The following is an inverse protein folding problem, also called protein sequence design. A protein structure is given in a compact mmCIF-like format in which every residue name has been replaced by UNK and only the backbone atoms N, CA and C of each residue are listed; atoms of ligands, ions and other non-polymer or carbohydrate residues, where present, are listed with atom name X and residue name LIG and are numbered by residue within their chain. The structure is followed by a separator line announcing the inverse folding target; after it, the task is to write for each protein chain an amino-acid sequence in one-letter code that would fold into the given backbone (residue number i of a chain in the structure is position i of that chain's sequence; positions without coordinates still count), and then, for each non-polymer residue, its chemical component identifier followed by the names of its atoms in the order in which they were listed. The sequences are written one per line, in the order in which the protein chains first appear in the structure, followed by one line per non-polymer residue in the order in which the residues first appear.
data_IF_867134979466
#
_entry.id   IF_867134979466
#
_cell.length_a   1.000
_cell.length_b   1.000
_cell.length_c   1.000
_cell.angle_alpha   90.00
_cell.angle_beta   90.00
_cell.angle_gamma   90.00
#
_symmetry.space_group_name_H-M   'P 1'
#
loop_
_entity.id
_entity.type
_entity.pdbx_description
1 polymer ?
#
# COMPACT_ATOMS: atom_id res chain seq x y z
N UNK A 1 28.15 30.59 -27.28
CA UNK A 1 26.82 29.10 -26.91
C UNK A 1 26.93 28.86 -25.61
N UNK A 2 25.97 30.19 -24.71
CA UNK A 2 26.35 29.11 -23.18
C UNK A 2 25.14 27.95 -23.00
N UNK A 3 25.81 26.90 -22.44
CA UNK A 3 24.69 25.58 -22.31
C UNK A 3 24.13 25.81 -21.31
N UNK A 4 22.57 25.34 -21.07
CA UNK A 4 21.86 25.80 -19.96
C UNK A 4 22.67 24.94 -18.92
N UNK A 5 22.85 25.25 -17.88
CA UNK A 5 23.63 24.46 -16.75
C UNK A 5 22.50 23.32 -15.98
N UNK A 6 23.05 22.10 -16.04
CA UNK A 6 22.23 21.08 -15.68
C UNK A 6 21.22 21.74 -13.97
N UNK A 7 19.76 21.50 -13.93
CA UNK A 7 19.65 21.55 -12.78
C UNK A 7 20.10 20.49 -11.76
N UNK A 8 19.65 21.12 -10.55
CA UNK A 8 20.56 20.48 -9.28
C UNK A 8 20.35 18.70 -9.56
N UNK A 9 20.31 17.69 -9.55
CA UNK A 9 19.38 16.37 -9.14
C UNK A 9 20.13 16.25 -8.04
N UNK A 10 18.59 16.25 -7.01
CA UNK A 10 18.63 16.19 -6.05
C UNK A 10 19.14 14.80 -5.60
N UNK A 11 20.02 14.67 -4.46
CA UNK A 11 21.16 13.30 -3.91
C UNK A 11 20.10 12.58 -4.20
N UNK A 12 20.29 11.39 -4.15
CA UNK A 12 19.03 10.09 -4.00
C UNK A 12 19.49 9.84 -2.16
N UNK A 13 18.41 9.71 -1.35
CA UNK A 13 18.13 9.64 0.22
C UNK A 13 17.59 8.67 0.35
N UNK A 14 18.77 7.88 1.01
CA UNK A 14 19.47 6.13 1.20
C UNK A 14 18.55 6.42 2.76
N UNK A 15 18.60 7.37 3.31
CA UNK A 15 17.61 7.26 4.62
C UNK A 15 16.31 6.37 4.41
N UNK A 16 15.69 7.25 3.38
CA UNK A 16 13.97 6.82 3.08
C UNK A 16 14.12 5.45 2.10
N UNK A 17 15.39 5.33 1.90
CA UNK A 17 15.11 3.94 0.99
C UNK A 17 15.64 3.06 2.27
N UNK A 18 16.27 3.06 3.21
CA UNK A 18 16.25 1.89 4.35
C UNK A 18 15.26 1.58 5.01
N UNK A 19 14.64 3.12 5.54
CA UNK A 19 13.71 3.21 6.17
C UNK A 19 12.28 2.56 6.08
N UNK A 20 12.22 2.41 4.03
CA UNK A 20 10.74 1.51 3.76
C UNK A 20 11.71 -0.21 3.36
N UNK A 21 12.67 -0.17 3.56
CA UNK A 21 12.95 -1.48 3.34
C UNK A 21 13.10 -2.07 5.06
N UNK A 22 13.43 -1.68 6.26
CA UNK A 22 13.07 -1.88 7.45
C UNK A 22 11.49 -2.36 7.75
N UNK A 23 10.65 -1.48 7.45
CA UNK A 23 9.29 -0.81 7.65
C UNK A 23 8.49 -2.48 6.62
N UNK A 24 9.21 -2.81 5.69
CA UNK A 24 8.56 -3.69 4.70
C UNK A 24 9.05 -5.13 5.30
N UNK A 25 10.02 -4.78 5.78
CA UNK A 25 10.61 -6.00 6.54
C UNK A 25 9.81 -6.60 7.83
N UNK A 26 10.15 -5.77 8.99
CA UNK A 26 8.84 -5.78 10.03
C UNK A 26 7.59 -5.86 9.17
N UNK A 27 7.01 -5.54 8.31
CA UNK A 27 5.45 -6.11 8.03
C UNK A 27 5.38 -7.29 7.51
N UNK A 28 6.42 -8.19 7.00
CA UNK A 28 6.18 -9.47 6.55
C UNK A 28 6.20 -10.63 7.66
N UNK A 29 7.25 -9.82 8.51
CA UNK A 29 7.21 -10.55 9.82
C UNK A 29 6.19 -10.57 10.67
N UNK A 30 5.41 -9.50 10.69
CA UNK A 30 4.30 -9.60 11.08
C UNK A 30 3.06 -10.33 10.94
N UNK A 31 3.07 -10.14 9.12
CA UNK A 31 1.91 -11.49 8.42
C UNK A 31 2.45 -12.89 8.47
N UNK A 32 3.62 -13.03 8.95
CA UNK A 32 3.86 -14.44 9.55
C UNK A 32 3.50 -14.72 10.97
N UNK A 33 3.99 -13.54 11.59
CA UNK A 33 3.15 -13.91 12.85
C UNK A 33 2.12 -13.99 13.61
N UNK A 34 1.06 -13.16 12.09
CA UNK A 34 -0.56 -13.40 12.30
C UNK A 34 -0.60 -15.22 12.29
N UNK A 35 -0.24 -15.82 11.75
CA UNK A 35 -0.04 -17.23 11.53
C UNK A 35 -0.47 -17.91 12.79
N UNK A 36 0.61 -17.72 13.92
CA UNK A 36 0.32 -17.75 15.19
C UNK A 36 0.30 -17.27 16.26
N UNK A 37 -0.91 -16.50 15.93
CA UNK A 37 -1.54 -15.75 17.24
C UNK A 37 -2.77 -15.67 16.88
N UNK A 38 -3.67 -16.01 18.52
CA UNK A 38 -4.74 -16.48 18.65
C UNK A 38 -6.09 -15.65 18.14
N UNK A 39 -5.45 -14.60 17.65
CA UNK A 39 -6.94 -13.48 16.71
C UNK A 39 -6.93 -14.06 15.61
N UNK A 40 -8.17 -13.75 15.32
CA UNK A 40 -9.00 -14.36 13.94
C UNK A 40 -8.40 -13.75 12.69
N UNK A 41 -7.94 -15.09 11.47
CA UNK A 41 -7.08 -14.60 10.47
C UNK A 41 -7.54 -15.62 9.49
N UNK A 42 -6.72 -15.79 8.11
CA UNK A 42 -7.02 -16.25 7.37
C UNK A 42 -6.84 -17.76 7.11
N UNK A 43 -5.97 -18.02 7.74
CA UNK A 43 -5.41 -19.62 7.97
C UNK A 43 -4.42 -19.51 9.31
N UNK A 44 -4.76 -20.74 9.74
CA UNK A 44 -4.00 -20.99 11.28
C UNK A 44 -3.39 -22.24 11.40
N UNK A 45 -1.90 -22.33 12.12
CA UNK A 45 -1.43 -22.73 12.71
C UNK A 45 -2.23 -23.85 13.98
N UNK A 46 -1.93 -24.96 13.79
CA UNK A 46 -2.06 -25.87 15.39
C UNK A 46 -0.86 -25.45 16.39
N UNK A 47 -0.37 -25.00 16.24
CA UNK A 47 0.94 -24.03 17.26
C UNK A 47 0.74 -22.34 17.51
N UNK A 48 -0.53 -22.01 18.03
CA UNK A 48 -0.82 -20.83 18.32
C UNK A 48 0.08 -20.56 19.66
N UNK A 49 1.28 -19.33 20.22
CA UNK A 49 1.41 -19.00 21.20
C UNK A 49 0.63 -17.80 21.20
N UNK A 50 0.61 -17.52 22.67
CA UNK A 50 0.19 -15.64 23.49
C UNK A 50 1.55 -14.97 23.05
N UNK A 51 2.71 -15.81 23.37
CA UNK A 51 3.75 -14.85 23.37
C UNK A 51 4.07 -14.25 22.06
N UNK A 52 3.99 -14.39 20.65
CA UNK A 52 3.60 -14.14 19.73
C UNK A 52 2.60 -12.87 19.64
N UNK A 53 1.92 -12.63 20.34
CA UNK A 53 0.69 -11.55 20.58
C UNK A 53 1.29 -10.13 20.76
N UNK A 54 2.48 -10.09 21.95
CA UNK A 54 3.26 -8.84 22.57
C UNK A 54 4.10 -8.30 21.24
N UNK A 55 4.72 -9.34 20.24
CA UNK A 55 5.31 -8.65 19.08
C UNK A 55 4.08 -7.57 18.31
N UNK A 56 3.31 -8.39 18.28
CA UNK A 56 2.35 -7.66 17.20
C UNK A 56 2.07 -6.53 17.53
N UNK A 57 1.40 -6.52 18.95
CA UNK A 57 0.80 -5.37 19.94
C UNK A 57 2.00 -4.28 19.69
N UNK A 58 3.57 -4.66 19.99
CA UNK A 58 4.55 -3.81 19.54
C UNK A 58 4.23 -3.04 18.12
N UNK A 59 4.04 -3.94 17.09
CA UNK A 59 4.21 -3.42 15.87
C UNK A 59 2.64 -2.63 15.14
N UNK A 60 1.75 -3.12 15.98
CA UNK A 60 0.52 -2.40 15.55
C UNK A 60 0.27 -0.90 15.17
N UNK A 61 0.94 -0.26 16.48
CA UNK A 61 0.38 1.45 16.86
C UNK A 61 1.08 2.46 15.27
N UNK A 62 2.35 1.95 14.99
CA UNK A 62 3.21 2.52 14.05
C UNK A 62 3.70 2.29 12.56
N UNK A 63 3.26 1.28 12.54
CA UNK A 63 3.69 0.44 11.70
C UNK A 63 2.63 1.02 10.16
N UNK A 64 1.67 1.41 9.98
CA UNK A 64 0.71 2.09 9.26
C UNK A 64 1.15 3.38 9.10
N UNK A 65 0.95 4.28 9.95
CA UNK A 65 1.76 5.73 10.25
C UNK A 65 2.90 6.04 9.45
N UNK A 66 4.29 5.50 9.79
CA UNK A 66 5.37 5.11 9.20
C UNK A 66 5.32 4.29 7.58
N UNK A 67 4.67 3.96 6.81
CA UNK A 67 4.07 3.34 5.75
C UNK A 67 3.75 4.75 4.89
N UNK A 68 2.77 4.96 5.45
CA UNK A 68 1.91 6.25 5.23
C UNK A 68 2.69 7.47 5.04
N UNK A 69 3.42 7.88 5.32
CA UNK A 69 4.50 9.13 5.93
C UNK A 69 5.38 8.63 5.03
N UNK A 70 6.40 7.44 4.44
CA UNK A 70 7.22 7.14 3.64
C UNK A 70 6.69 7.28 2.38
N UNK A 71 5.44 6.71 2.04
CA UNK A 71 4.72 6.60 0.82
C UNK A 71 4.54 8.87 -0.06
N UNK A 72 4.02 9.11 1.27
CA UNK A 72 3.81 11.04 1.22
C UNK A 72 4.38 11.49 0.48
N UNK A 73 6.12 11.21 1.58
CA UNK A 73 7.42 11.55 0.82
C UNK A 73 7.94 11.78 -0.72
N UNK A 74 7.39 9.99 -0.67
CA UNK A 74 7.76 9.32 -2.09
C UNK A 74 6.99 10.23 -3.32
N UNK A 75 5.32 9.80 -2.53
CA UNK A 75 4.34 10.62 -3.65
C UNK A 75 5.11 12.11 -4.49
N UNK A 76 4.98 13.08 -3.12
CA UNK A 76 5.71 14.25 -3.36
C UNK A 76 6.75 14.60 -4.06
N UNK A 77 8.32 13.68 -3.88
CA UNK A 77 8.95 13.97 -4.92
C UNK A 77 8.88 13.20 -6.28
N UNK A 78 8.16 12.32 -6.36
CA UNK A 78 7.78 11.88 -7.91
C UNK A 78 5.99 12.74 -8.77
N UNK A 79 5.78 13.67 -7.86
CA UNK A 79 5.08 15.23 -8.31
C UNK A 79 5.80 15.78 -8.55
N UNK A 80 6.71 16.48 -8.04
CA UNK A 80 7.62 17.40 -8.57
C UNK A 80 8.42 17.04 -9.53
N UNK A 81 8.51 16.20 -9.61
CA UNK A 81 9.34 15.69 -11.24
C UNK A 81 8.41 15.37 -12.04
N UNK A 82 7.26 14.96 -12.01
CA UNK A 82 6.07 14.66 -12.79
C UNK A 82 5.15 15.09 -12.80
N UNK A 83 4.51 15.61 -13.81
CA UNK A 83 3.36 16.41 -14.14
C UNK A 83 2.33 15.70 -13.80
N UNK A 84 1.23 15.98 -12.92
CA UNK A 84 0.64 15.50 -12.48
C UNK A 84 -0.63 13.95 -13.31
N UNK A 85 -0.63 14.66 -14.87
CA UNK A 85 -1.53 13.25 -15.62
C UNK A 85 -0.45 12.02 -16.13
N UNK A 86 0.91 12.65 -16.33
CA UNK A 86 2.19 11.28 -16.14
C UNK A 86 2.14 10.58 -15.34
N UNK A 87 2.26 11.34 -13.74
CA UNK A 87 2.26 10.85 -12.63
C UNK A 87 1.43 9.92 -12.35
N UNK A 88 -0.05 9.79 -12.43
CA UNK A 88 -1.23 9.22 -12.82
C UNK A 88 -1.10 8.25 -13.67
N UNK A 89 -0.68 7.79 -14.65
CA UNK A 89 -0.37 6.87 -15.99
C UNK A 89 0.60 5.89 -15.29
N UNK A 90 1.18 6.66 -14.89
CA UNK A 90 2.60 5.66 -14.82
C UNK A 90 2.73 4.66 -13.57
N UNK A 91 1.93 5.53 -12.14
CA UNK A 91 1.44 4.69 -11.09
C UNK A 91 0.36 3.78 -11.36
N UNK A 92 -0.90 4.01 -12.16
CA UNK A 92 -1.67 3.38 -13.33
C UNK A 92 -1.02 2.08 -13.31
N UNK A 93 -0.08 1.91 -13.98
CA UNK A 93 0.86 0.77 -14.80
C UNK A 93 1.37 0.02 -13.52
N UNK A 94 2.18 0.79 -13.05
CA UNK A 94 3.10 0.03 -12.30
C UNK A 94 2.70 -0.11 -10.62
N UNK A 95 1.53 0.30 -10.18
CA UNK A 95 0.78 -0.63 -9.42
C UNK A 95 -0.38 -1.53 -9.61
N UNK A 96 -0.94 -0.79 -10.34
CA UNK A 96 -2.28 -1.64 -11.04
C UNK A 96 -1.88 -2.74 -11.51
N UNK A 97 -0.78 -3.02 -12.63
CA UNK A 97 -0.52 -4.27 -12.95
C UNK A 97 -0.20 -5.20 -11.47
N UNK A 98 0.82 -5.18 -10.90
CA UNK A 98 1.54 -5.99 -9.53
C UNK A 98 -0.11 -6.24 -8.89
N UNK A 99 -0.78 -5.20 -8.84
CA UNK A 99 -1.96 -5.83 -8.02
C UNK A 99 -2.75 -6.75 -8.50
N UNK A 100 -3.37 -6.38 -10.07
CA UNK A 100 -3.99 -7.54 -10.25
C UNK A 100 -3.69 -8.47 -10.73
N UNK A 101 -2.40 -8.79 -10.56
CA UNK A 101 -1.62 -9.63 -10.85
C UNK A 101 -1.47 -10.95 -9.10
N UNK A 102 -1.13 -10.14 -8.58
CA UNK A 102 -1.25 -10.36 -7.08
C UNK A 102 -2.53 -11.14 -6.43
N UNK A 103 -3.66 -10.02 -6.46
CA UNK A 103 -5.08 -10.77 -6.57
C UNK A 103 -5.26 -12.25 -7.16
N UNK A 104 -4.73 -12.64 -8.29
CA UNK A 104 -5.12 -13.30 -8.97
C UNK A 104 -4.09 -14.64 -8.47
N UNK A 105 -3.07 -14.22 -8.26
CA UNK A 105 -1.84 -15.18 -8.14
C UNK A 105 -1.63 -15.53 -6.44
N UNK A 106 -1.74 -14.93 -5.80
CA UNK A 106 -1.43 -14.81 -4.24
C UNK A 106 -2.90 -14.44 -3.37
N UNK A 107 -3.69 -13.86 -3.79
CA UNK A 107 -5.23 -13.92 -3.01
C UNK A 107 -6.18 -14.70 -3.27
N UNK A 108 -6.49 -15.09 -4.12
CA UNK A 108 -7.45 -16.01 -4.85
C UNK A 108 -6.87 -17.74 -4.37
N UNK A 109 -5.58 -17.77 -4.03
CA UNK A 109 -4.95 -19.30 -3.16
C UNK A 109 -5.04 -18.99 -2.07
N UNK A 110 -4.85 -18.09 -1.22
CA UNK A 110 -5.32 -17.90 0.16
C UNK A 110 -6.87 -17.58 0.43
N UNK A 111 -7.89 -17.04 -0.52
CA UNK A 111 -9.29 -16.57 -0.17
C UNK A 111 -9.41 -18.07 -0.53
N UNK A 112 -9.39 -19.31 -1.34
CA UNK A 112 -9.66 -20.44 -1.29
C UNK A 112 -9.25 -21.40 -0.24
N UNK A 113 -8.23 -21.49 0.29
CA UNK A 113 -7.57 -22.27 1.68
C UNK A 113 -8.50 -21.65 2.50
N UNK A 114 -8.75 -20.34 2.51
CA UNK A 114 -9.53 -20.27 3.80
C UNK A 114 -10.88 -20.56 3.93
N UNK A 115 -11.52 -20.59 2.85
CA UNK A 115 -12.73 -21.38 2.42
C UNK A 115 -13.19 -22.77 2.81
N UNK A 116 -11.95 -23.06 2.08
CA UNK A 116 -11.40 -24.70 2.65
C UNK A 116 -11.79 -24.99 3.86
N UNK A 117 -10.80 -24.33 4.28
CA UNK A 117 -10.33 -24.32 6.50
C UNK A 117 -12.06 -24.30 7.06
N UNK A 118 -12.44 -23.22 6.81
CA UNK A 118 -14.22 -22.73 6.81
C UNK A 118 -15.06 -23.90 6.50
N UNK A 119 -15.03 -24.84 5.57
CA UNK A 119 -15.80 -25.87 5.23
C UNK A 119 -16.76 -25.53 4.53
N UNK A 120 -16.62 -24.28 3.90
CA UNK A 120 -17.27 -23.47 2.78
C UNK A 120 -17.35 -23.84 1.57
N UNK A 121 -16.08 -24.55 1.10
CA UNK A 121 -15.96 -24.94 -0.08
C UNK A 121 -15.06 -26.36 -0.08
N UNK A 122 -15.51 -27.29 -1.06
CA UNK A 122 -14.46 -28.61 -1.39
C UNK A 122 -13.88 -29.20 -2.35
N UNK A 123 -14.00 -27.63 -3.31
CA UNK A 123 -13.67 -28.21 -4.75
C UNK A 123 -12.39 -28.07 -4.69
N UNK A 124 -11.60 -28.25 -5.99
CA UNK A 124 -9.71 -27.68 -6.32
C UNK A 124 -9.97 -26.10 -6.37
N UNK A 125 -8.84 -25.72 -6.59
CA UNK A 125 -8.65 -24.13 -6.72
C UNK A 125 -9.36 -23.33 -8.33
N UNK A 126 -8.69 -24.85 -9.08
CA UNK A 126 -9.94 -24.27 -10.83
C UNK A 126 -11.11 -24.38 -10.29
N UNK A 127 -12.20 -24.86 -9.41
CA UNK A 127 -13.59 -25.08 -9.46
C UNK A 127 -14.23 -23.90 -8.52
N UNK A 128 -13.38 -23.38 -7.90
CA UNK A 128 -12.86 -21.67 -6.86
C UNK A 128 -13.07 -20.72 -7.81
N UNK A 129 -12.40 -20.76 -9.13
CA UNK A 129 -11.72 -19.43 -9.58
C UNK A 129 -12.93 -18.67 -10.46
N UNK A 130 -13.94 -19.48 -11.41
CA UNK A 130 -15.00 -18.29 -11.21
C UNK A 130 -16.12 -17.60 -10.52
N UNK A 131 -15.49 -18.49 -9.42
CA UNK A 131 -16.74 -18.33 -8.38
C UNK A 131 -15.73 -16.70 -7.37
N UNK A 132 -14.19 -17.10 -7.46
CA UNK A 132 -13.41 -15.67 -6.77
C UNK A 132 -13.55 -14.40 -7.89
N UNK A 133 -14.35 -14.36 -9.01
CA UNK A 133 -14.73 -13.49 -9.96
C UNK A 133 -16.10 -12.88 -9.42
N UNK A 134 -16.77 -13.58 -8.90
CA UNK A 134 -18.20 -13.44 -8.70
C UNK A 134 -18.10 -12.54 -7.30
N UNK A 135 -18.27 -11.18 -7.80
CA UNK A 135 -18.75 -10.16 -6.80
C UNK A 135 -20.03 -10.41 -5.99
N UNK A 136 -20.72 -11.20 -6.55
CA UNK A 136 -21.87 -11.75 -5.42
C UNK A 136 -22.22 -13.36 -4.89
N UNK A 137 -20.78 -13.66 -4.65
CA UNK A 137 -20.55 -14.82 -4.02
C UNK A 137 -21.24 -14.64 -2.20
N UNK A 138 -21.96 -15.92 -2.35
CA UNK A 138 -22.48 -15.88 -1.28
C UNK A 138 -21.67 -16.99 0.35
N UNK A 139 -20.55 -16.16 -0.09
CA UNK A 139 -19.46 -16.89 1.04
C UNK A 139 -19.33 -15.52 2.37
N UNK A 140 -18.30 -16.47 3.07
CA UNK A 140 -18.04 -15.61 4.86
C UNK A 140 -17.41 -14.68 3.98
N UNK A 141 -16.65 -14.47 3.05
CA UNK A 141 -15.68 -13.59 2.51
C UNK A 141 -16.20 -12.85 1.22
N UNK A 142 -15.52 -11.69 1.16
CA UNK A 142 -15.95 -10.97 -0.06
C UNK A 142 -15.20 -11.05 -0.91
N UNK A 143 -15.72 -11.52 -2.33
CA UNK A 143 -14.60 -12.09 -3.64
C UNK A 143 -14.90 -10.95 -4.58
N UNK A 144 -13.83 -10.76 -5.27
CA UNK A 144 -12.41 -10.90 -5.23
C UNK A 144 -12.59 -9.62 -4.35
N UNK A 145 -11.37 -10.17 -3.40
CA UNK A 145 -10.66 -9.20 -2.34
C UNK A 145 -9.00 -9.24 -3.13
N UNK A 146 -8.43 -7.84 -2.33
CA UNK A 146 -7.08 -7.73 -2.14
C UNK A 146 -6.46 -7.99 -0.71
N UNK A 147 -6.60 -8.25 0.14
CA UNK A 147 -6.41 -8.74 1.35
C UNK A 147 -5.01 -7.86 1.78
N UNK A 148 -4.33 -8.90 1.84
CA UNK A 148 -2.33 -8.27 2.28
C UNK A 148 -2.34 -6.76 1.28
N UNK A 149 -2.59 -6.91 0.24
CA UNK A 149 -2.39 -6.12 -1.21
C UNK A 149 -3.12 -4.32 -0.63
N UNK A 150 -3.72 -4.73 0.32
CA UNK A 150 -5.05 -3.54 0.74
C UNK A 150 -3.94 -2.21 0.72
N UNK A 151 -2.98 -2.05 0.73
CA UNK A 151 -2.02 -0.79 1.40
C UNK A 151 -1.64 -0.74 0.04
N UNK A 152 -1.37 -1.49 -1.06
CA UNK A 152 -0.74 -1.18 -2.12
C UNK A 152 -1.93 -0.14 -3.05
N UNK A 153 -3.23 -1.07 -2.80
CA UNK A 153 -4.57 -0.35 -3.53
C UNK A 153 -4.44 1.25 -2.58
N UNK A 154 -4.48 1.23 -1.82
CA UNK A 154 -4.95 2.62 -1.13
C UNK A 154 -3.66 3.77 -1.92
N UNK A 155 -2.84 3.48 -1.67
CA UNK A 155 -1.73 4.30 -2.51
C UNK A 155 -2.11 4.39 -4.28
N UNK A 156 -2.43 3.64 -5.03
CA UNK A 156 -3.06 3.67 -6.10
C UNK A 156 -4.02 4.65 -5.90
N UNK A 157 -4.77 4.42 -5.24
CA UNK A 157 -5.91 5.44 -4.95
C UNK A 157 -5.63 6.40 -4.43
N UNK A 158 -4.97 6.80 -3.83
CA UNK A 158 -4.89 8.04 -2.98
C UNK A 158 -4.25 9.18 -4.11
N UNK A 159 -2.90 8.31 -4.67
CA UNK A 159 -1.72 8.72 -6.00
C UNK A 159 -3.03 9.05 -6.82
N UNK A 160 -3.91 8.62 -7.69
CA UNK A 160 -5.02 8.76 -8.43
C UNK A 160 -5.66 10.24 -8.11
N UNK A 161 -5.76 10.30 -6.84
CA UNK A 161 -6.71 10.81 -6.26
C UNK A 161 -6.31 12.74 -6.27
N UNK A 162 -4.63 12.48 -5.83
CA UNK A 162 -4.05 13.79 -5.42
C UNK A 162 -3.03 14.27 -6.67
N UNK A 163 -2.72 13.06 -7.85
CA UNK A 163 -2.39 13.51 -8.86
C UNK A 163 -2.92 14.94 -9.77
N UNK A 164 -4.21 15.22 -9.97
CA UNK A 164 -4.88 16.14 -10.33
C UNK A 164 -4.93 17.39 -9.42
N UNK A 165 -5.03 17.19 -8.16
CA UNK A 165 -4.51 17.91 -7.00
C UNK A 165 -3.21 18.53 -7.25
N UNK A 166 -2.18 17.72 -6.99
CA UNK A 166 -1.05 18.27 -6.77
C UNK A 166 -0.71 19.62 -7.79
N UNK A 167 -0.98 19.68 -9.30
CA UNK A 167 -0.39 20.40 -9.63
C UNK A 167 -1.15 22.25 -9.28
N UNK A 168 -1.95 22.40 -9.35
CA UNK A 168 -3.15 22.81 -8.82
C UNK A 168 -2.72 23.85 -7.20
N UNK A 169 -2.33 22.71 -6.75
CA UNK A 169 -1.72 23.23 -5.12
C UNK A 169 -0.52 23.41 -4.83
N UNK A 170 0.24 23.07 -5.48
CA UNK A 170 1.73 23.68 -5.90
C UNK A 170 1.59 25.20 -6.55
N UNK A 171 1.11 25.53 -6.73
CA UNK A 171 0.65 26.71 -7.86
C UNK A 171 0.23 27.51 -6.56
N UNK A 172 -0.69 26.97 -5.96
CA UNK A 172 -1.37 27.87 -4.92
C UNK A 172 -0.01 28.10 -3.56
N UNK A 173 0.90 27.31 -3.34
CA UNK A 173 1.30 27.19 -2.42
C UNK A 173 2.81 28.22 -2.50
N UNK A 174 3.54 28.12 -3.94
CA UNK A 174 4.22 29.20 -4.61
C UNK A 174 3.92 30.36 -4.60
N UNK A 175 2.54 30.91 -4.66
CA UNK A 175 1.80 32.12 -4.85
C UNK A 175 1.03 32.27 -3.33
N UNK A 176 -0.19 32.51 -3.39
CA UNK A 176 -1.30 33.36 -1.98
C UNK A 176 -0.73 32.57 -1.18
N UNK A 177 -0.59 31.13 -1.09
CA UNK A 177 0.04 29.90 -0.12
C UNK A 177 1.17 30.31 0.69
N UNK A 178 2.34 30.90 0.21
CA UNK A 178 3.39 31.04 0.37
C UNK A 178 3.56 32.34 1.45
N UNK A 179 2.66 33.58 1.52
CA UNK A 179 2.09 34.86 2.10
C UNK A 179 1.50 34.42 3.19
N UNK A 180 0.17 33.57 3.03
CA UNK A 180 -0.35 33.56 3.94
C UNK A 180 0.39 32.74 5.47
N UNK A 181 1.60 31.74 4.65
CA UNK A 181 2.19 30.79 5.64
C UNK A 181 3.20 32.03 6.62
N UNK A 182 4.19 32.60 5.49
CA UNK A 182 4.82 33.73 6.19
C UNK A 182 4.43 34.34 7.13
N UNK A 183 3.02 35.06 7.10
CA UNK A 183 2.05 35.40 7.95
C UNK A 183 1.51 35.09 9.13
N UNK A 184 1.36 33.73 8.79
CA UNK A 184 0.84 32.88 9.91
C UNK A 184 1.99 32.51 10.46
N UNK A 185 3.30 32.35 10.60
CA UNK A 185 4.59 31.87 10.88
C UNK A 185 5.59 32.92 11.21
N UNK A 186 5.17 34.15 11.05
CA UNK A 186 6.37 35.51 11.23
C UNK A 186 5.73 35.88 12.80
N UNK A 187 5.38 35.13 13.46
CA UNK A 187 5.36 35.33 15.26
C UNK A 187 6.58 34.65 15.73
#
# INVERSE_FOLDING_TARGET
MTEPSPAPAFPRRYDLDWLRIIAFGLLIFYHTGMFYVTWGWHVKSVHVSPGAEWLMMLLNPWRLALLFFISGVALRFAADKLGGSTLARERAVRLGLPILFGMAVFVAPQSWLQLVENGEFSGSFWQFWPHYLDFGSAFSITTPTWNHLWYVVYLLVYTLMLAPVAGPLARFMTGTGARITEFLFAG
#
